data_IF_560943434537
#
_entry.id   IF_560943434537
#
_cell.length_a   1.000
_cell.length_b   1.000
_cell.length_c   1.000
_cell.angle_alpha   90.00
_cell.angle_beta   90.00
_cell.angle_gamma   90.00
#
_symmetry.space_group_name_H-M   'P 1'
#
loop_
_entity.id
_entity.type
_entity.pdbx_description
1 polymer ?
#
# COMPACT_ATOMS: atom_id res chain seq x y z
N UNK A 1 -22.38 42.69 -4.70
CA UNK A 1 -20.64 42.64 -3.78
C UNK A 1 -20.45 41.01 -4.10
N UNK A 2 -18.94 40.82 -3.18
CA UNK A 2 -18.34 39.40 -3.28
C UNK A 2 -18.12 38.58 -1.77
N UNK A 3 -18.36 37.99 -2.07
CA UNK A 3 -17.70 36.32 -0.99
C UNK A 3 -18.71 35.39 -0.68
N UNK A 4 -18.96 33.64 -0.70
CA UNK A 4 -17.75 32.64 -0.96
C UNK A 4 -17.29 32.85 0.61
N UNK A 5 -17.05 31.69 1.26
CA UNK A 5 -16.47 30.66 1.24
C UNK A 5 -17.03 29.28 2.26
N UNK A 6 -17.53 28.15 1.57
CA UNK A 6 -16.95 27.16 1.18
C UNK A 6 -17.60 25.68 1.28
N UNK A 7 -17.36 24.23 0.88
CA UNK A 7 -17.74 23.06 1.18
C UNK A 7 -17.23 22.70 2.31
N UNK A 8 -17.78 21.87 3.13
CA UNK A 8 -17.07 20.03 3.04
C UNK A 8 -18.67 19.12 2.39
N UNK A 9 -17.86 18.09 1.93
CA UNK A 9 -19.23 16.82 1.85
C UNK A 9 -18.22 15.93 1.28
N UNK A 10 -18.43 14.87 3.05
CA UNK A 10 -17.35 13.72 2.61
C UNK A 10 -18.36 12.82 3.76
N UNK A 11 -18.34 11.61 3.31
CA UNK A 11 -19.22 10.49 3.46
C UNK A 11 -19.74 9.62 2.54
N UNK A 12 -18.35 8.82 2.10
CA UNK A 12 -18.47 7.76 1.06
C UNK A 12 -19.06 6.49 1.87
N UNK A 13 -19.87 5.71 0.47
CA UNK A 13 -20.96 5.07 0.74
C UNK A 13 -20.18 3.30 1.07
N UNK A 14 -20.93 3.05 2.48
CA UNK A 14 -19.92 1.48 2.81
C UNK A 14 -19.96 0.48 1.61
N UNK A 15 -19.41 -0.87 1.76
CA UNK A 15 -20.16 -2.37 1.41
C UNK A 15 -19.98 -2.90 2.83
N UNK A 16 -21.40 -3.87 2.99
CA UNK A 16 -21.61 -4.73 3.90
C UNK A 16 -21.72 -6.43 2.52
N UNK A 17 -21.22 -7.42 3.01
CA UNK A 17 -21.84 -8.62 2.01
C UNK A 17 -22.61 -9.54 2.77
N UNK A 18 -23.78 -10.11 1.89
CA UNK A 18 -24.79 -10.83 2.62
C UNK A 18 -24.86 -12.47 1.49
N UNK A 19 -23.97 -13.20 1.64
CA UNK A 19 -24.42 -15.00 1.05
C UNK A 19 -25.44 -15.02 1.89
N UNK A 20 -27.09 -15.32 1.11
CA UNK A 20 -27.73 -16.71 1.77
C UNK A 20 -27.30 -17.58 0.75
N UNK A 21 -27.17 -19.08 1.16
CA UNK A 21 -27.11 -20.32 0.96
C UNK A 21 -27.86 -21.11 0.08
N UNK A 22 -28.88 -19.86 0.19
CA UNK A 22 -30.40 -20.56 -0.70
C UNK A 22 -30.98 -19.41 -1.76
N UNK A 23 -31.41 -19.87 -2.64
CA UNK A 23 -31.74 -19.49 -4.11
C UNK A 23 -32.19 -17.92 -3.61
N UNK A 24 -33.55 -18.70 -3.29
CA UNK A 24 -35.10 -18.17 -2.40
C UNK A 24 -34.10 -16.30 -1.82
N UNK A 25 -33.66 -16.24 -0.93
CA UNK A 25 -33.06 -15.53 -0.42
C UNK A 25 -32.36 -14.68 -0.97
N UNK A 26 -31.16 -14.87 -2.02
CA UNK A 26 -30.62 -14.17 -2.92
C UNK A 26 -31.74 -13.41 -4.15
N UNK A 27 -32.84 -14.31 -4.08
CA UNK A 27 -34.16 -13.49 -5.51
C UNK A 27 -34.91 -12.65 -4.45
N UNK A 28 -35.25 -12.12 -3.11
CA UNK A 28 -35.74 -11.80 -2.26
C UNK A 28 -34.82 -10.06 -2.17
N UNK A 29 -33.63 -11.00 -1.98
CA UNK A 29 -32.23 -9.52 -1.63
C UNK A 29 -31.99 -8.68 -2.79
N UNK A 30 -32.26 -9.54 -4.09
CA UNK A 30 -32.59 -8.63 -5.43
C UNK A 30 -32.92 -7.85 -5.75
N UNK A 31 -34.51 -7.62 -5.09
CA UNK A 31 -35.34 -6.76 -4.49
C UNK A 31 -35.42 -5.59 -4.27
N UNK A 32 -34.31 -5.37 -3.39
CA UNK A 32 -33.50 -4.73 -1.82
C UNK A 32 -33.46 -3.66 -2.93
N UNK A 33 -33.43 -1.86 -2.40
CA UNK A 33 -32.97 -0.85 -3.31
C UNK A 33 -32.64 0.27 -2.53
N UNK A 34 -31.78 1.19 -2.69
CA UNK A 34 -31.17 2.54 -2.24
C UNK A 34 -32.48 3.16 -1.48
N UNK A 35 -32.39 3.76 -0.84
CA UNK A 35 -33.36 4.41 0.48
C UNK A 35 -34.41 3.72 1.09
N UNK A 36 -34.63 2.60 0.96
CA UNK A 36 -35.11 1.61 1.59
C UNK A 36 -34.98 1.66 2.79
N UNK A 37 -35.45 1.43 4.30
CA UNK A 37 -35.82 1.38 5.39
C UNK A 37 -35.55 -0.69 5.88
N UNK A 38 -34.04 -0.78 6.68
CA UNK A 38 -34.35 -1.73 7.28
C UNK A 38 -34.00 -1.60 9.00
N UNK A 39 -35.26 -1.86 9.90
CA UNK A 39 -36.02 -1.05 11.13
C UNK A 39 -35.63 0.17 10.78
N UNK A 40 -34.56 0.72 11.93
CA UNK A 40 -34.07 2.29 12.05
C UNK A 40 -33.34 2.84 10.65
N UNK A 41 -32.14 1.77 10.47
CA UNK A 41 -31.36 1.52 9.42
C UNK A 41 -31.26 1.73 7.65
N UNK A 42 -31.20 2.73 7.42
CA UNK A 42 -31.02 3.33 5.37
C UNK A 42 -30.31 2.59 4.80
N UNK A 43 -30.83 1.87 3.92
CA UNK A 43 -29.46 0.65 2.71
C UNK A 43 -29.55 2.04 1.61
N UNK A 44 -28.36 2.18 1.89
CA UNK A 44 -27.67 3.55 0.83
C UNK A 44 -26.89 2.93 -0.79
N UNK A 45 -26.97 1.89 -1.11
CA UNK A 45 -26.47 1.24 -1.95
C UNK A 45 -26.68 -0.38 -2.01
N UNK A 46 -27.19 -1.16 -3.20
CA UNK A 46 -27.06 -2.38 -2.98
C UNK A 46 -26.14 -3.09 -3.96
N UNK A 47 -25.36 -3.93 -4.12
CA UNK A 47 -24.16 -4.63 -4.66
C UNK A 47 -24.85 -6.20 -5.24
N UNK A 48 -24.07 -6.53 -5.43
CA UNK A 48 -24.47 -8.04 -5.98
C UNK A 48 -23.08 -8.56 -6.52
N UNK A 49 -22.63 -9.80 -6.08
CA UNK A 49 -21.50 -10.69 -7.07
C UNK A 49 -22.35 -11.82 -7.17
N UNK A 50 -21.27 -13.19 -7.63
CA UNK A 50 -21.93 -14.06 -7.92
C UNK A 50 -22.28 -15.27 -6.94
N UNK A 51 -21.60 -15.05 -5.83
CA UNK A 51 -21.59 -15.45 -4.56
C UNK A 51 -22.54 -15.07 -3.27
N UNK A 52 -23.09 -13.73 -3.71
CA UNK A 52 -24.20 -13.30 -2.80
C UNK A 52 -24.40 -11.79 -3.12
N UNK A 53 -24.98 -11.19 -1.93
CA UNK A 53 -25.37 -9.87 -1.99
C UNK A 53 -24.44 -8.90 -1.58
N UNK A 54 -25.19 -7.42 -1.14
CA UNK A 54 -24.39 -6.73 -0.19
C UNK A 54 -25.04 -5.44 -0.23
N UNK A 55 -25.53 -5.02 1.18
CA UNK A 55 -26.09 -3.98 1.57
C UNK A 55 -25.73 -2.99 2.92
N UNK A 56 -25.48 -1.88 2.04
CA UNK A 56 -24.74 -0.82 3.36
C UNK A 56 -25.54 0.30 3.71
N UNK A 57 -25.38 0.13 5.09
CA UNK A 57 -26.01 1.38 5.68
C UNK A 57 -25.49 2.12 6.16
N UNK A 58 -26.51 3.99 5.95
CA UNK A 58 -26.31 4.94 6.13
C UNK A 58 -25.48 4.90 7.42
N UNK A 59 -26.35 5.13 8.91
CA UNK A 59 -26.59 5.11 9.93
C UNK A 59 -25.41 4.88 10.66
N UNK A 60 -25.32 5.65 11.80
CA UNK A 60 -24.41 5.19 12.61
C UNK A 60 -24.93 4.36 13.29
N UNK A 61 -24.47 3.21 13.75
CA UNK A 61 -24.74 2.17 15.21
C UNK A 61 -23.71 2.25 16.09
N UNK A 62 -24.76 1.68 17.37
CA UNK A 62 -23.74 1.42 18.70
C UNK A 62 -23.77 -0.23 18.82
N UNK A 63 -22.59 -0.47 18.73
CA UNK A 63 -21.93 -1.80 19.10
C UNK A 63 -21.79 -1.80 20.67
N UNK A 64 -21.89 -3.35 21.24
CA UNK A 64 -21.10 -3.81 22.44
C UNK A 64 -20.87 -5.00 22.43
N UNK A 65 -20.00 -5.31 23.78
CA UNK A 65 -18.85 -6.35 23.28
C UNK A 65 -17.70 -5.97 24.63
N UNK A 66 -17.30 -7.81 24.25
CA UNK A 66 -15.91 -8.02 25.43
C UNK A 66 -14.57 -7.79 24.48
N UNK A 67 -13.75 -6.95 24.34
CA UNK A 67 -12.28 -7.14 23.86
C UNK A 67 -11.64 -8.34 24.63
N UNK A 68 -10.88 -9.13 24.05
CA UNK A 68 -10.17 -9.79 24.32
C UNK A 68 -8.97 -9.61 23.90
N UNK A 69 -7.51 -9.81 24.27
CA UNK A 69 -6.36 -9.41 23.70
C UNK A 69 -6.00 -11.43 23.08
N UNK A 70 -5.49 -10.86 21.69
CA UNK A 70 -5.34 -11.99 20.79
C UNK A 70 -3.67 -11.80 21.08
N UNK A 71 -2.88 -13.10 20.52
CA UNK A 71 -1.55 -13.40 21.17
C UNK A 71 -1.00 -12.97 19.31
N UNK A 72 -1.65 -12.19 18.68
CA UNK A 72 -0.95 -11.78 17.38
C UNK A 72 -0.45 -10.18 17.34
N UNK A 73 -1.10 -9.30 18.84
CA UNK A 73 -0.50 -8.37 19.19
C UNK A 73 -1.70 -7.32 18.34
N UNK A 74 -3.18 -7.91 17.87
CA UNK A 74 -3.93 -7.33 17.70
C UNK A 74 -5.20 -7.00 18.57
N UNK A 75 -6.34 -6.22 18.41
CA UNK A 75 -7.26 -6.70 19.40
C UNK A 75 -9.02 -7.45 18.76
N UNK A 76 -9.23 -8.44 19.02
CA UNK A 76 -10.08 -8.60 18.53
C UNK A 76 -11.25 -8.61 19.86
N UNK A 77 -12.27 -8.54 19.33
CA UNK A 77 -13.72 -8.05 19.78
C UNK A 77 -14.89 -9.19 19.64
N UNK A 78 -14.99 -10.04 20.63
CA UNK A 78 -16.29 -11.01 20.75
C UNK A 78 -17.99 -9.72 21.35
N UNK A 79 -18.39 -9.48 20.31
CA UNK A 79 -19.66 -8.87 20.13
C UNK A 79 -21.03 -8.86 20.07
N UNK A 80 -21.45 -9.08 21.18
CA UNK A 80 -23.13 -9.58 20.99
C UNK A 80 -23.93 -8.00 20.54
N UNK A 81 -24.70 -8.54 19.28
CA UNK A 81 -25.86 -7.68 18.71
C UNK A 81 -26.91 -7.86 19.53
N UNK A 82 -26.89 -7.42 20.57
CA UNK A 82 -27.61 -7.02 22.52
C UNK A 82 -29.21 -5.94 21.54
N UNK A 83 -30.55 -6.84 21.52
CA UNK A 83 -31.34 -6.48 21.69
C UNK A 83 -32.07 -6.04 20.27
N UNK A 84 -31.76 -6.40 19.22
CA UNK A 84 -31.97 -5.97 17.62
C UNK A 84 -32.15 -7.14 16.82
N UNK A 85 -32.97 -7.83 16.48
CA UNK A 85 -33.56 -9.13 15.66
C UNK A 85 -33.64 -8.22 14.39
N UNK A 86 -32.15 -8.64 13.54
CA UNK A 86 -32.28 -8.36 12.02
C UNK A 86 -32.89 -9.15 11.40
N UNK A 87 -34.31 -9.43 11.20
CA UNK A 87 -34.99 -10.46 10.75
C UNK A 87 -35.07 -10.32 8.97
N UNK A 88 -34.21 -11.28 8.51
CA UNK A 88 -33.97 -10.95 6.89
C UNK A 88 -34.62 -12.60 6.07
N UNK A 89 -35.71 -12.08 5.48
CA UNK A 89 -35.88 -13.23 4.55
C UNK A 89 -36.23 -14.61 5.21
N UNK A 90 -37.30 -14.46 6.11
CA UNK A 90 -37.46 -15.60 7.05
C UNK A 90 -36.33 -16.64 7.79
N UNK A 91 -35.36 -16.16 8.01
CA UNK A 91 -33.94 -16.51 8.58
C UNK A 91 -34.28 -15.50 9.83
N UNK A 92 -33.97 -16.01 10.93
CA UNK A 92 -33.71 -15.00 12.01
C UNK A 92 -32.37 -15.45 12.28
N UNK A 93 -31.68 -13.81 12.17
CA UNK A 93 -29.91 -13.75 12.79
C UNK A 93 -30.59 -13.73 14.63
N UNK A 94 -30.33 -14.91 14.30
CA UNK A 94 -30.20 -15.46 16.12
C UNK A 94 -30.07 -15.06 17.12
N UNK A 95 -30.56 -13.78 18.47
CA UNK A 95 -29.83 -13.65 19.20
C UNK A 95 -29.56 -14.78 20.37
N UNK A 96 -27.70 -15.12 20.21
CA UNK A 96 -27.45 -15.72 21.05
C UNK A 96 -26.14 -16.81 20.37
N UNK A 97 -25.98 -16.48 18.94
CA UNK A 97 -24.98 -17.08 18.31
C UNK A 97 -23.76 -15.78 18.67
N UNK A 98 -22.74 -16.14 19.50
CA UNK A 98 -21.47 -15.29 19.29
C UNK A 98 -21.04 -15.04 18.21
N UNK A 99 -20.51 -13.85 17.93
CA UNK A 99 -19.87 -13.16 16.80
C UNK A 99 -18.67 -12.56 17.21
N UNK A 100 -17.30 -12.40 16.24
CA UNK A 100 -16.38 -11.90 16.62
C UNK A 100 -16.36 -10.52 15.78
N UNK A 101 -16.52 -9.11 15.92
CA UNK A 101 -15.86 -8.27 15.34
C UNK A 101 -14.68 -7.71 14.95
N UNK A 102 -14.28 -8.21 14.11
CA UNK A 102 -12.86 -7.89 14.04
C UNK A 102 -12.90 -6.12 13.14
N UNK A 103 -12.64 -5.06 14.44
CA UNK A 103 -12.75 -3.64 13.74
C UNK A 103 -10.95 -3.20 13.06
N UNK A 104 -11.51 -2.91 11.82
CA UNK A 104 -10.37 -2.49 10.80
C UNK A 104 -9.45 -1.86 11.53
N UNK A 105 -8.81 -1.23 12.68
CA UNK A 105 -8.10 -0.70 13.11
C UNK A 105 -7.72 -0.51 15.03
N UNK A 106 -7.41 -2.02 15.36
CA UNK A 106 -7.40 -2.49 16.42
C UNK A 106 -6.82 -1.43 17.76
N UNK A 107 -5.56 -0.58 16.62
CA UNK A 107 -5.15 0.40 17.42
C UNK A 107 -5.76 2.07 17.60
N UNK A 108 -7.17 2.03 16.90
CA UNK A 108 -7.73 3.36 16.89
C UNK A 108 -8.66 2.79 18.27
N UNK A 109 -8.94 1.77 18.76
CA UNK A 109 -9.58 1.53 20.32
C UNK A 109 -8.36 1.25 21.36
N UNK A 110 -7.12 1.16 21.10
CA UNK A 110 -6.21 1.02 21.78
C UNK A 110 -6.17 2.20 22.72
N UNK A 111 -6.25 3.41 22.43
CA UNK A 111 -5.99 4.72 22.70
C UNK A 111 -7.09 5.04 23.71
N UNK A 112 -8.21 4.37 24.26
CA UNK A 112 -9.32 4.32 25.12
C UNK A 112 -9.35 4.07 26.06
N UNK A 113 -8.43 2.87 26.40
CA UNK A 113 -7.94 2.16 27.60
C UNK A 113 -6.83 3.11 28.02
N UNK A 114 -6.68 3.10 30.18
CA UNK A 114 -5.63 3.54 30.36
C UNK A 114 -4.98 2.98 30.49
N UNK A 115 -3.70 3.23 30.61
CA UNK A 115 -2.24 2.50 31.28
C UNK A 115 -2.11 1.58 32.02
N UNK A 116 -3.41 1.89 33.40
CA UNK A 116 -3.59 0.95 34.43
C UNK A 116 -4.24 -0.62 34.01
N UNK A 117 -4.59 -0.70 32.39
CA UNK A 117 -5.40 -1.71 31.82
C UNK A 117 -4.15 -2.42 31.03
N UNK A 118 -2.97 -2.15 31.23
CA UNK A 118 -1.92 -2.85 30.48
C UNK A 118 -0.84 -3.41 31.10
N UNK A 119 -0.35 -4.66 30.80
CA UNK A 119 0.59 -5.17 31.61
C UNK A 119 2.01 -5.40 30.30
N UNK A 120 2.95 -4.81 31.28
CA UNK A 120 4.45 -4.41 30.39
C UNK A 120 5.08 -6.38 30.42
N UNK A 121 5.14 -6.54 28.88
CA UNK A 121 5.93 -7.97 28.74
C UNK A 121 7.20 -7.69 27.96
N UNK A 122 8.02 -8.80 27.82
CA UNK A 122 9.40 -8.79 27.00
C UNK A 122 9.11 -7.63 24.93
N UNK A 123 7.51 -8.46 25.21
CA UNK A 123 7.63 -8.09 23.53
C UNK A 123 6.63 -7.00 23.64
N UNK A 124 6.64 -6.00 24.92
CA UNK A 124 5.93 -4.83 24.68
C UNK A 124 4.49 -4.57 25.75
N UNK A 125 3.73 -3.90 25.88
CA UNK A 125 2.39 -3.34 26.74
C UNK A 125 1.48 -4.56 25.74
N UNK A 126 0.59 -5.12 26.59
CA UNK A 126 -0.40 -6.10 26.34
C UNK A 126 -1.67 -6.02 27.30
N UNK A 127 -2.94 -6.13 26.96
CA UNK A 127 -3.99 -5.45 27.68
C UNK A 127 -4.25 -6.64 28.11
N UNK A 128 -4.87 -6.36 30.08
CA UNK A 128 -4.38 -6.84 30.69
C UNK A 128 -6.22 -7.83 30.69
N UNK A 129 -6.10 -8.47 30.03
CA UNK A 129 -7.05 -9.49 30.44
C UNK A 129 -8.70 -9.40 29.26
N UNK A 130 -9.83 -9.63 29.82
CA UNK A 130 -10.85 -9.16 28.83
C UNK A 130 -11.95 -7.98 29.45
N UNK A 131 -11.96 -6.94 28.57
CA UNK A 131 -12.67 -6.28 29.07
C UNK A 131 -13.70 -4.95 28.39
N UNK A 132 -15.00 -5.23 28.93
CA UNK A 132 -16.10 -4.88 27.83
C UNK A 132 -16.48 -3.47 27.74
N UNK A 133 -16.55 -3.28 26.31
CA UNK A 133 -16.59 -2.19 25.16
C UNK A 133 -18.09 -1.53 24.70
N UNK A 134 -18.08 -0.57 24.71
CA UNK A 134 -19.23 0.25 24.06
C UNK A 134 -19.39 0.99 23.32
N UNK A 135 -19.03 1.03 21.64
CA UNK A 135 -18.47 1.89 20.66
C UNK A 135 -19.56 2.43 20.26
N UNK A 136 -19.18 3.28 19.46
CA UNK A 136 -20.32 4.27 18.31
C UNK A 136 -19.35 3.74 16.80
N UNK A 137 -19.90 2.99 16.20
CA UNK A 137 -19.31 2.47 14.66
C UNK A 137 -20.12 3.20 13.36
N UNK A 138 -19.09 3.28 12.73
CA UNK A 138 -19.67 3.37 11.04
C UNK A 138 -19.01 2.20 10.52
N UNK A 139 -19.38 1.99 9.35
CA UNK A 139 -18.47 0.98 8.27
C UNK A 139 -19.07 -0.46 8.36
N UNK A 140 -19.85 -0.62 8.95
CA UNK A 140 -20.15 -2.15 9.20
C UNK A 140 -20.17 -2.77 7.77
N UNK A 141 -19.50 -3.86 7.80
CA UNK A 141 -19.67 -5.08 6.82
C UNK A 141 -19.07 -6.20 7.33
N UNK A 142 -20.55 -7.21 7.20
CA UNK A 142 -20.77 -8.49 7.00
C UNK A 142 -19.63 -9.45 6.40
N UNK A 143 -19.20 -10.25 6.68
CA UNK A 143 -18.70 -10.91 5.08
C UNK A 143 -19.41 -12.52 5.45
N UNK A 144 -19.91 -13.45 4.83
CA UNK A 144 -20.32 -14.66 4.90
C UNK A 144 -20.01 -15.54 4.50
N UNK A 145 -18.62 -15.20 3.67
CA UNK A 145 -17.13 -16.73 3.17
C UNK A 145 -16.74 -17.25 3.83
N UNK A 146 -16.62 -16.46 5.22
CA UNK A 146 -16.58 -17.13 6.72
C UNK A 146 -17.62 -16.79 7.51
N UNK A 147 -17.99 -17.65 8.79
CA UNK A 147 -19.34 -17.29 8.82
C UNK A 147 -19.72 -16.21 10.49
N UNK A 148 -18.32 -15.93 10.69
CA UNK A 148 -18.11 -15.45 11.71
C UNK A 148 -17.38 -14.19 12.32
N UNK A 149 -17.29 -13.63 10.92
CA UNK A 149 -17.04 -12.30 10.36
C UNK A 149 -17.46 -11.12 10.33
N UNK A 150 -17.75 -10.29 11.07
CA UNK A 150 -18.39 -8.64 10.88
C UNK A 150 -17.02 -7.89 11.14
N UNK A 151 -17.19 -7.01 10.02
CA UNK A 151 -15.73 -5.88 10.40
C UNK A 151 -16.57 -4.52 10.41
N UNK A 152 -15.95 -3.65 11.30
CA UNK A 152 -16.38 -2.28 11.19
C UNK A 152 -15.21 -1.29 11.39
N UNK A 153 -16.05 0.13 11.53
CA UNK A 153 -14.99 1.15 11.88
C UNK A 153 -15.71 1.76 13.37
N UNK A 154 -14.78 1.93 13.69
CA UNK A 154 -15.15 2.61 15.18
C UNK A 154 -14.73 3.95 14.59
N UNK A 155 -16.10 4.76 14.84
CA UNK A 155 -15.92 6.36 15.05
C UNK A 155 -15.59 6.66 16.28
N UNK A 156 -15.91 6.35 17.67
CA UNK A 156 -16.07 7.24 18.96
C UNK A 156 -16.01 5.33 19.57
N UNK A 157 -15.40 5.50 21.10
CA UNK A 157 -15.88 4.58 22.07
C UNK A 157 -16.73 5.45 23.48
N UNK A 158 -17.96 5.00 23.65
CA UNK A 158 -19.05 5.45 24.47
C UNK A 158 -18.41 4.73 25.94
N UNK A 159 -17.98 3.66 25.80
CA UNK A 159 -17.71 3.69 28.07
C UNK A 159 -16.93 1.86 27.45
N UNK A 160 -16.08 1.66 28.62
CA UNK A 160 -14.82 0.63 28.69
C UNK A 160 -15.63 0.37 30.67
N UNK A 161 -15.45 -0.79 30.69
CA UNK A 161 -16.15 -1.41 32.10
C UNK A 161 -17.15 -0.90 32.62
N UNK A 162 -18.38 -0.60 31.49
CA UNK A 162 -19.16 0.38 32.21
C UNK A 162 -19.36 2.20 32.80
N UNK A 163 -17.29 2.47 32.84
CA UNK A 163 -17.17 4.00 32.58
C UNK A 163 -17.03 4.50 31.47
N UNK A 164 -17.34 5.99 31.40
CA UNK A 164 -16.79 6.39 30.30
C UNK A 164 -15.21 6.23 30.07
N UNK A 165 -14.38 6.12 28.93
CA UNK A 165 -13.46 6.26 28.81
C UNK A 165 -13.11 7.47 28.96
N UNK A 166 -11.26 6.94 29.61
CA UNK A 166 -11.05 8.49 29.70
C UNK A 166 -10.50 9.10 28.68
N UNK A 167 -10.95 10.40 28.29
CA UNK A 167 -10.78 11.77 27.47
C UNK A 167 -9.07 11.25 27.14
N UNK A 168 -8.58 11.73 26.17
CA UNK A 168 -7.26 11.25 25.33
C UNK A 168 -6.57 12.11 26.05
N UNK A 169 -6.17 12.44 27.42
CA UNK A 169 -5.38 13.14 28.28
C UNK A 169 -3.74 13.80 27.45
N UNK A 170 -4.11 14.90 27.69
CA UNK A 170 -3.03 15.51 26.68
C UNK A 170 -2.98 15.54 25.22
N UNK A 171 -2.28 16.83 24.85
CA UNK A 171 -2.54 17.12 23.33
C UNK A 171 -1.26 16.48 22.61
N UNK A 172 -1.56 15.08 21.97
CA UNK A 172 -0.67 14.57 20.78
C UNK A 172 -0.10 15.52 19.79
N UNK A 173 0.67 15.90 19.58
CA UNK A 173 0.64 16.91 18.34
C UNK A 173 -0.11 16.70 17.06
N UNK A 174 -1.08 16.77 16.82
CA UNK A 174 -2.14 17.12 15.59
C UNK A 174 -1.45 15.63 14.61
N UNK A 175 -2.01 14.76 15.04
CA UNK A 175 -1.50 13.41 14.58
C UNK A 175 -1.83 13.38 13.16
N UNK A 176 -0.73 13.39 11.91
CA UNK A 176 -1.05 13.90 10.92
C UNK A 176 -1.35 13.01 10.26
N UNK A 177 -2.89 13.12 9.08
CA UNK A 177 -3.29 12.27 8.27
C UNK A 177 -2.12 11.20 7.60
N UNK A 178 -2.71 10.07 7.14
CA UNK A 178 -1.74 9.45 6.47
C UNK A 178 -1.22 9.92 5.14
N UNK A 179 -2.35 11.04 4.74
CA UNK A 179 -1.61 11.43 3.34
C UNK A 179 -0.97 13.13 3.74
N UNK A 180 -1.03 13.55 4.87
CA UNK A 180 -0.21 14.34 5.80
C UNK A 180 1.42 13.89 6.13
N UNK A 181 1.22 12.56 6.57
CA UNK A 181 2.36 11.67 6.73
C UNK A 181 3.24 11.43 5.23
N UNK A 182 2.68 10.98 4.50
CA UNK A 182 3.12 10.60 3.46
C UNK A 182 3.87 11.63 2.55
N UNK A 183 2.92 12.97 2.01
CA UNK A 183 3.59 14.26 1.96
C UNK A 183 4.72 14.73 2.57
N UNK A 184 4.87 14.42 3.64
CA UNK A 184 6.18 14.84 4.79
C UNK A 184 7.10 14.03 4.81
N UNK A 185 7.22 12.78 4.71
CA UNK A 185 8.05 11.61 4.33
C UNK A 185 9.24 11.99 4.38
N UNK A 186 9.59 12.27 2.57
CA UNK A 186 10.73 12.99 1.66
C UNK A 186 11.23 14.55 2.57
N UNK A 187 10.83 15.15 3.39
CA UNK A 187 11.45 16.06 4.06
C UNK A 187 12.05 15.27 5.66
N UNK A 188 11.30 14.60 6.50
CA UNK A 188 11.41 14.21 7.57
C UNK A 188 12.91 13.64 7.24
N UNK A 189 12.96 12.53 6.16
CA UNK A 189 13.72 11.58 5.88
C UNK A 189 15.10 12.60 5.77
N UNK A 190 15.14 13.36 4.67
CA UNK A 190 16.40 14.32 4.55
C UNK A 190 16.69 15.16 5.63
N UNK A 191 15.71 15.36 6.99
CA UNK A 191 16.12 15.77 8.21
C UNK A 191 16.76 14.70 9.24
N UNK A 192 16.16 13.61 8.93
CA UNK A 192 17.36 12.71 9.95
C UNK A 192 18.72 12.42 9.27
N UNK A 193 18.94 12.35 8.01
CA UNK A 193 20.47 12.65 6.99
C UNK A 193 20.78 13.47 7.70
N UNK A 194 20.97 14.83 7.47
CA UNK A 194 20.99 16.07 7.70
C UNK A 194 21.80 15.90 9.18
N UNK A 195 21.04 15.19 10.22
CA UNK A 195 21.50 15.11 11.27
C UNK A 195 22.46 14.01 11.65
N UNK A 196 22.32 12.89 11.23
CA UNK A 196 23.17 12.06 11.00
C UNK A 196 24.80 12.18 10.18
N UNK A 197 24.75 12.68 9.36
CA UNK A 197 25.86 13.89 9.00
C UNK A 197 26.52 14.67 9.34
N UNK A 198 25.70 15.30 10.05
CA UNK A 198 26.40 16.62 10.90
C UNK A 198 27.14 15.39 12.28
N UNK A 199 26.53 14.53 12.90
CA UNK A 199 27.00 13.32 13.91
C UNK A 199 27.84 13.28 13.77
N UNK A 200 28.07 12.22 12.03
CA UNK A 200 29.15 11.69 12.04
C UNK A 200 30.83 12.56 11.69
N UNK A 201 30.44 14.12 11.08
CA UNK A 201 31.36 14.53 11.09
C UNK A 201 31.74 15.46 12.70
N UNK A 202 30.96 15.38 13.34
CA UNK A 202 31.62 16.05 14.49
C UNK A 202 31.86 14.84 15.57
N UNK A 203 31.42 13.72 15.54
CA UNK A 203 31.90 12.41 16.91
C UNK A 203 31.91 10.90 15.59
N UNK A 204 33.28 11.28 14.85
CA UNK A 204 33.13 9.99 13.79
C UNK A 204 33.13 8.40 15.19
N UNK A 205 32.71 7.28 14.71
CA UNK A 205 32.59 6.29 15.52
C UNK A 205 33.84 5.74 15.21
N UNK A 206 34.64 5.02 16.73
CA UNK A 206 35.73 4.47 16.30
C UNK A 206 35.94 3.01 15.65
N UNK A 207 34.96 2.70 15.83
CA UNK A 207 35.00 1.10 14.77
C UNK A 207 34.54 1.33 13.46
N UNK A 208 34.01 2.73 12.98
CA UNK A 208 33.38 2.99 11.54
C UNK A 208 31.95 2.96 12.13
N UNK A 209 30.96 3.23 10.83
CA UNK A 209 29.90 3.48 11.08
C UNK A 209 28.59 2.55 10.21
N UNK A 210 28.26 1.58 11.26
CA UNK A 210 27.59 0.37 11.57
C UNK A 210 26.30 1.05 11.61
N UNK A 211 25.75 1.31 10.69
CA UNK A 211 23.91 1.18 10.84
C UNK A 211 23.19 0.12 11.63
N UNK A 212 21.83 -0.01 12.01
CA UNK A 212 21.53 -1.21 12.82
C UNK A 212 19.80 -1.05 12.30
N UNK A 213 19.21 -2.38 11.90
CA UNK A 213 17.84 -2.53 11.73
C UNK A 213 16.50 -1.94 12.51
N UNK A 214 17.28 -1.83 14.06
CA UNK A 214 16.12 -1.09 14.48
C UNK A 214 17.26 0.38 14.98
N UNK A 215 16.87 1.49 15.02
CA UNK A 215 17.62 3.01 14.86
C UNK A 215 17.86 2.86 16.04
N UNK A 216 16.88 2.01 17.04
CA UNK A 216 17.28 2.49 18.59
C UNK A 216 18.39 1.82 19.21
N UNK A 217 18.91 0.70 18.59
CA UNK A 217 20.11 0.30 19.00
C UNK A 217 21.46 0.93 17.88
N UNK A 218 21.43 2.08 17.13
CA UNK A 218 22.14 2.97 16.51
C UNK A 218 22.67 3.47 17.82
N UNK A 219 24.38 4.03 17.24
CA UNK A 219 25.00 4.67 18.39
C UNK A 219 24.58 6.25 18.74
N UNK A 220 24.47 7.09 17.85
CA UNK A 220 23.61 8.05 18.34
C UNK A 220 22.38 8.06 18.90
N UNK A 221 21.36 7.51 19.00
CA UNK A 221 20.67 7.46 19.67
C UNK A 221 20.99 6.90 21.07
N UNK A 222 21.64 6.35 21.45
CA UNK A 222 22.25 5.56 22.68
C UNK A 222 22.82 6.90 23.15
N UNK A 223 23.70 7.80 22.50
CA UNK A 223 24.78 8.71 23.22
C UNK A 223 24.66 10.37 22.65
N UNK A 224 23.06 10.60 22.06
CA UNK A 224 23.38 11.95 21.49
C UNK A 224 21.73 11.98 21.87
N UNK A 225 20.89 13.37 23.08
CA UNK A 225 19.95 13.75 23.14
C UNK A 225 18.94 14.23 22.35
N UNK A 226 19.48 14.93 21.14
CA UNK A 226 18.99 15.83 20.24
C UNK A 226 18.62 14.63 19.33
N UNK A 227 19.15 13.52 18.46
CA UNK A 227 19.07 12.98 17.68
C UNK A 227 17.86 11.85 18.12
N UNK A 228 18.42 11.39 19.45
CA UNK A 228 16.72 10.74 20.37
C UNK A 228 15.72 11.18 20.27
N UNK A 229 15.72 12.71 20.37
CA UNK A 229 14.49 13.60 20.64
C UNK A 229 13.52 13.37 19.05
N UNK A 230 14.66 13.82 18.25
CA UNK A 230 13.84 13.88 16.77
C UNK A 230 13.25 12.33 16.36
N UNK A 231 14.56 11.68 16.46
CA UNK A 231 13.94 9.82 16.05
C UNK A 231 12.54 9.38 16.77
N UNK A 232 12.11 9.97 18.09
CA UNK A 232 10.99 9.40 19.16
C UNK A 232 9.83 10.62 18.28
N UNK A 233 10.17 12.17 17.91
CA UNK A 233 9.71 12.95 17.33
C UNK A 233 9.06 11.70 15.93
N UNK A 234 9.51 11.43 15.47
CA UNK A 234 9.22 10.25 13.91
C UNK A 234 8.44 9.24 14.66
N UNK A 235 8.24 9.13 15.76
CA UNK A 235 7.89 7.38 15.88
C UNK A 235 6.40 8.18 16.87
N UNK A 236 6.20 9.32 16.96
CA UNK A 236 4.97 9.79 17.87
C UNK A 236 4.45 10.33 16.70
N UNK A 237 4.81 10.63 15.45
CA UNK A 237 3.76 10.91 14.23
C UNK A 237 3.54 9.90 14.36
N UNK A 238 3.84 8.50 13.83
CA UNK A 238 3.88 7.59 12.88
C UNK A 238 4.21 7.14 12.09
N UNK A 239 5.52 7.65 11.96
CA UNK A 239 6.44 6.92 11.06
C UNK A 239 6.92 5.82 11.72
N UNK A 240 7.45 4.53 11.02
CA UNK A 240 7.97 3.32 11.45
C UNK A 240 9.69 3.98 10.51
N UNK A 241 10.95 3.53 10.89
CA UNK A 241 11.99 3.43 10.24
C UNK A 241 13.03 2.28 10.37
N UNK A 242 13.18 1.94 9.04
CA UNK A 242 13.84 0.60 8.71
C UNK A 242 15.53 0.71 8.12
N UNK A 243 16.61 -0.05 7.82
CA UNK A 243 17.37 -0.26 7.07
C UNK A 243 17.63 -1.02 6.36
N UNK A 244 18.65 -0.35 5.60
CA UNK A 244 18.90 -0.73 4.12
C UNK A 244 19.75 0.07 3.12
N UNK A 245 20.55 -0.85 2.23
CA UNK A 245 21.63 0.19 1.75
C UNK A 245 22.49 1.27 2.51
N UNK A 246 22.88 0.56 3.69
CA UNK A 246 23.84 1.17 4.64
C UNK A 246 23.03 2.89 5.05
N UNK A 247 21.63 2.69 5.13
CA UNK A 247 20.77 3.75 4.95
C UNK A 247 19.65 3.82 6.05
N UNK A 248 19.04 4.52 6.45
CA UNK A 248 17.50 4.48 6.95
C UNK A 248 16.56 5.55 6.83
N UNK A 249 15.41 4.69 6.02
CA UNK A 249 14.05 4.78 5.78
C UNK A 249 13.26 5.06 6.12
N UNK A 250 12.72 6.04 6.35
CA UNK A 250 11.26 5.89 6.56
C UNK A 250 9.96 5.46 6.50
N UNK A 251 8.84 4.93 6.85
CA UNK A 251 7.87 4.37 6.17
C UNK A 251 6.49 4.42 6.97
N UNK A 252 5.52 4.37 6.36
CA UNK A 252 4.43 4.57 7.28
C UNK A 252 3.30 3.04 6.87
N UNK A 253 2.51 2.97 8.03
CA UNK A 253 1.84 1.51 8.04
C UNK A 253 2.58 0.36 7.95
N UNK A 254 3.42 0.11 7.54
CA UNK A 254 4.40 -1.11 7.10
C UNK A 254 5.83 -0.78 6.55
N UNK A 255 6.71 -1.53 7.01
CA UNK A 255 7.91 -1.16 6.03
C UNK A 255 7.81 -1.29 4.81
N UNK A 256 8.56 -1.14 4.07
CA UNK A 256 8.51 -1.25 2.35
C UNK A 256 9.50 -2.43 2.32
N UNK A 257 10.70 -2.87 3.05
CA UNK A 257 11.05 -4.48 3.03
C UNK A 257 12.69 -4.39 2.08
N UNK A 258 13.06 -3.52 2.10
CA UNK A 258 13.80 -3.33 1.48
C UNK A 258 15.54 -4.06 2.18
N UNK A 259 16.20 -4.88 1.12
CA UNK A 259 16.80 -5.73 1.78
C UNK A 259 18.31 -5.69 1.78
N UNK A 260 19.04 -5.70 3.22
CA UNK A 260 20.42 -5.30 3.14
C UNK A 260 21.47 -6.39 2.22
N UNK A 261 21.70 -6.61 1.02
CA UNK A 261 22.75 -7.22 0.55
C UNK A 261 22.44 -7.03 -1.26
N UNK A 262 23.29 -6.97 -1.85
CA UNK A 262 23.43 -7.26 -3.28
C UNK A 262 23.00 -5.99 -4.40
N UNK A 263 23.25 -5.09 -4.72
CA UNK A 263 23.33 -4.09 -5.18
C UNK A 263 24.78 -4.31 -5.93
N UNK A 264 25.10 -4.17 -6.95
CA UNK A 264 26.36 -3.91 -7.49
C UNK A 264 26.56 -2.24 -7.81
N UNK A 265 27.45 -1.97 -8.08
CA UNK A 265 27.64 -0.56 -7.85
C UNK A 265 28.28 -0.01 -8.78
N UNK A 266 26.85 0.49 -9.72
CA UNK A 266 26.32 0.81 -11.08
C UNK A 266 25.18 2.04 -11.06
N UNK A 267 25.41 2.96 -10.13
CA UNK A 267 24.81 4.31 -10.71
C UNK A 267 23.72 4.70 -10.21
N UNK A 268 23.42 5.11 -8.67
CA UNK A 268 22.25 6.06 -8.13
C UNK A 268 20.90 5.53 -8.29
N UNK A 269 20.08 5.85 -6.90
CA UNK A 269 19.00 5.33 -6.24
C UNK A 269 17.96 5.74 -7.55
N UNK A 270 17.75 4.41 -8.43
CA UNK A 270 16.77 4.18 -9.76
C UNK A 270 15.74 4.64 -9.61
N UNK A 271 14.78 5.52 -9.34
CA UNK A 271 13.31 6.13 -8.89
C UNK A 271 13.44 7.61 -9.62
N UNK A 272 13.18 7.20 -10.79
CA UNK A 272 13.07 8.53 -11.87
C UNK A 272 10.91 8.68 -11.75
N UNK A 273 11.09 9.81 -11.69
CA UNK A 273 9.89 10.65 -11.25
C UNK A 273 9.08 11.13 -12.72
N UNK A 274 7.92 10.39 -13.22
CA UNK A 274 7.38 11.36 -14.28
C UNK A 274 7.08 12.70 -14.11
N UNK A 275 6.70 13.21 -13.13
CA UNK A 275 6.09 14.74 -12.73
C UNK A 275 7.23 15.35 -12.77
N UNK A 276 8.63 15.00 -12.49
CA UNK A 276 9.90 15.72 -12.60
C UNK A 276 10.79 15.97 -13.64
N UNK A 277 10.42 14.65 -14.91
CA UNK A 277 10.92 14.80 -16.36
C UNK A 277 10.31 15.89 -16.92
N UNK A 278 10.70 16.06 -18.77
CA UNK A 278 10.58 16.90 -19.08
C UNK A 278 10.98 16.46 -20.69
N UNK A 279 10.34 16.68 -21.84
CA UNK A 279 10.85 16.33 -22.85
C UNK A 279 11.93 17.62 -23.49
N UNK A 280 12.94 17.05 -23.93
CA UNK A 280 14.22 17.32 -24.28
C UNK A 280 15.14 17.58 -23.13
N UNK A 281 14.77 16.64 -21.70
CA UNK A 281 15.86 16.67 -20.86
C UNK A 281 16.52 15.09 -21.21
N UNK A 282 17.28 15.75 -20.62
CA UNK A 282 19.03 14.18 -21.18
C UNK A 282 18.45 13.08 -19.65
N UNK A 283 18.24 11.90 -19.88
CA UNK A 283 18.22 10.80 -18.82
C UNK A 283 19.51 9.52 -19.37
N UNK A 284 20.30 9.47 -19.01
CA UNK A 284 21.42 8.04 -18.79
C UNK A 284 22.24 8.44 -20.62
N UNK A 285 22.31 9.63 -20.64
CA UNK A 285 22.89 9.88 -22.13
C UNK A 285 21.94 9.82 -23.10
N UNK A 286 20.73 9.57 -23.11
CA UNK A 286 19.53 9.50 -23.99
C UNK A 286 18.50 10.40 -23.79
N UNK A 287 17.67 10.87 -24.93
CA UNK A 287 16.94 12.20 -24.97
C UNK A 287 16.07 12.03 -24.81
N UNK A 288 14.55 12.81 -23.51
CA UNK A 288 13.45 12.21 -23.71
C UNK A 288 12.54 12.98 -24.64
N UNK A 289 12.09 12.23 -25.98
CA UNK A 289 12.10 12.16 -27.44
C UNK A 289 10.39 12.85 -27.00
N UNK A 290 9.84 12.15 -26.85
CA UNK A 290 8.05 11.83 -26.19
C UNK A 290 7.68 11.95 -24.49
N UNK A 291 6.95 13.15 -24.29
CA UNK A 291 6.13 12.70 -22.76
C UNK A 291 4.72 13.10 -22.77
N UNK A 292 4.01 12.23 -22.46
CA UNK A 292 2.78 12.73 -21.89
C UNK A 292 1.79 12.00 -20.58
N UNK A 293 1.32 13.05 -20.08
CA UNK A 293 1.29 12.61 -18.50
C UNK A 293 -0.59 13.18 -18.10
N UNK A 294 -1.32 12.49 -18.35
CA UNK A 294 -2.60 12.28 -18.47
C UNK A 294 -3.14 11.97 -16.54
N UNK A 295 -3.20 12.56 -15.65
CA UNK A 295 -3.36 11.94 -14.67
C UNK A 295 -4.38 11.07 -13.63
N UNK A 296 -4.67 9.85 -13.86
CA UNK A 296 -5.61 9.04 -13.62
C UNK A 296 -6.31 8.59 -15.08
N UNK A 297 -5.48 9.05 -15.64
CA UNK A 297 -6.01 8.19 -17.61
C UNK A 297 -4.65 7.55 -18.10
N UNK A 298 -3.95 8.26 -18.48
CA UNK A 298 -2.51 7.24 -19.21
C UNK A 298 -1.27 8.04 -18.98
N UNK A 299 -0.34 7.46 -19.54
CA UNK A 299 0.94 8.28 -19.77
C UNK A 299 1.81 7.57 -20.76
N UNK A 300 2.45 8.76 -21.11
CA UNK A 300 3.50 8.15 -22.37
C UNK A 300 5.18 8.93 -22.08
N UNK A 301 5.92 8.17 -21.94
CA UNK A 301 6.85 7.94 -22.51
C UNK A 301 8.24 7.46 -23.46
N UNK A 302 9.17 8.62 -24.07
CA UNK A 302 9.96 8.28 -25.48
C UNK A 302 11.25 8.93 -24.89
N UNK A 303 12.31 7.54 -25.28
CA UNK A 303 13.72 8.04 -25.23
C UNK A 303 14.20 7.69 -26.78
N UNK A 304 14.84 9.12 -27.64
CA UNK A 304 15.41 9.01 -28.16
C UNK A 304 17.06 9.02 -28.51
N UNK A 305 17.42 8.30 -28.63
CA UNK A 305 19.44 7.85 -29.13
C UNK A 305 18.94 6.67 -28.98
N UNK A 306 20.85 6.12 -28.84
CA UNK A 306 20.90 4.35 -28.94
C UNK A 306 21.51 3.78 -27.46
N UNK A 307 21.40 2.47 -27.14
CA UNK A 307 22.03 2.04 -25.89
C UNK A 307 22.71 0.83 -26.55
N UNK A 308 23.52 0.04 -25.74
CA UNK A 308 23.60 -1.55 -25.37
C UNK A 308 22.67 -1.86 -24.49
N UNK A 309 22.36 -2.84 -24.24
CA UNK A 309 21.47 -3.85 -23.05
C UNK A 309 21.64 -5.39 -23.18
N UNK A 310 21.53 -6.18 -21.98
CA UNK A 310 22.16 -7.28 -22.21
C UNK A 310 20.70 -8.26 -21.47
N UNK A 311 20.27 -9.04 -21.75
CA UNK A 311 19.06 -10.06 -21.74
C UNK A 311 18.58 -10.90 -21.93
N UNK A 312 17.39 -11.74 -21.91
CA UNK A 312 16.85 -13.09 -22.62
C UNK A 312 16.00 -12.79 -23.75
N UNK A 313 16.16 -13.00 -24.96
CA UNK A 313 15.04 -13.21 -25.66
C UNK A 313 14.35 -14.07 -25.63
N UNK A 314 12.80 -14.59 -26.22
CA UNK A 314 11.91 -15.69 -26.22
C UNK A 314 10.99 -15.60 -27.02
N UNK A 315 9.80 -16.39 -27.33
CA UNK A 315 8.81 -16.19 -27.73
C UNK A 315 7.50 -16.13 -26.60
N UNK A 316 6.95 -14.77 -26.58
CA UNK A 316 5.89 -14.83 -25.50
C UNK A 316 4.44 -15.62 -26.30
N UNK A 317 4.22 -16.57 -25.62
CA UNK A 317 2.73 -17.38 -25.69
C UNK A 317 1.43 -17.01 -25.78
N UNK A 318 1.50 -15.41 -25.01
CA UNK A 318 0.14 -14.63 -25.09
C UNK A 318 0.26 -13.62 -26.48
N UNK A 319 1.64 -13.69 -26.88
CA UNK A 319 1.40 -12.54 -28.20
C UNK A 319 1.88 -12.78 -29.39
N UNK A 320 2.61 -13.98 -29.35
CA UNK A 320 2.91 -14.91 -30.75
C UNK A 320 4.07 -14.23 -31.45
N UNK A 321 5.01 -13.09 -30.19
CA UNK A 321 6.20 -11.86 -30.48
C UNK A 321 7.39 -12.39 -29.62
N UNK A 322 8.49 -11.83 -30.46
CA UNK A 322 9.48 -11.46 -30.18
C UNK A 322 10.11 -10.98 -28.69
N UNK A 323 9.78 -11.46 -27.59
CA UNK A 323 9.84 -10.68 -26.21
C UNK A 323 11.37 -10.15 -26.01
N UNK A 324 11.77 -9.06 -25.62
CA UNK A 324 12.93 -8.67 -24.83
C UNK A 324 12.90 -8.79 -22.56
N UNK A 325 13.34 -9.66 -21.70
CA UNK A 325 13.53 -9.22 -20.43
C UNK A 325 14.96 -8.94 -20.32
N UNK A 326 15.25 -7.77 -19.97
CA UNK A 326 16.35 -7.22 -19.21
C UNK A 326 17.34 -7.80 -18.43
N UNK A 327 18.41 -8.22 -17.93
CA UNK A 327 19.19 -8.27 -16.78
C UNK A 327 18.68 -6.89 -15.45
N UNK A 328 19.25 -7.61 -14.52
CA UNK A 328 18.81 -6.46 -13.59
C UNK A 328 20.09 -6.01 -13.44
N UNK A 329 19.88 -4.77 -12.95
CA UNK A 329 21.07 -3.51 -13.51
C UNK A 329 21.52 -2.83 -14.21
N UNK A 330 20.75 -2.98 -15.19
CA UNK A 330 20.83 -2.75 -16.91
C UNK A 330 20.37 -1.28 -17.33
N UNK A 331 21.03 -0.76 -18.46
CA UNK A 331 20.59 0.40 -18.84
C UNK A 331 19.07 0.88 -18.94
N UNK A 332 18.50 1.59 -18.05
CA UNK A 332 17.01 1.89 -18.53
C UNK A 332 16.25 0.46 -17.07
N UNK A 333 16.37 -0.19 -16.92
CA UNK A 333 15.76 -1.18 -16.24
C UNK A 333 15.87 -0.86 -14.88
N UNK A 334 15.06 0.21 -14.47
CA UNK A 334 15.29 0.83 -12.78
C UNK A 334 13.57 1.12 -12.99
N UNK A 335 12.79 1.99 -11.93
CA UNK A 335 11.70 2.29 -11.44
C UNK A 335 11.79 3.44 -12.39
N UNK A 336 10.34 3.72 -12.50
CA UNK A 336 9.39 4.99 -12.91
C UNK A 336 8.41 5.26 -12.07
N UNK A 337 8.10 6.31 -10.81
CA UNK A 337 7.23 6.66 -10.31
C UNK A 337 6.30 7.70 -11.44
N UNK A 338 4.70 7.28 -11.56
CA UNK A 338 3.71 7.51 -12.38
C UNK A 338 2.52 8.11 -11.34
N UNK A 339 2.15 9.19 -10.87
CA UNK A 339 1.21 9.75 -9.72
C UNK A 339 1.35 9.03 -8.61
N UNK A 340 2.79 8.70 -8.26
CA UNK A 340 2.62 7.84 -7.06
C UNK A 340 2.97 6.18 -7.07
N UNK A 341 2.68 5.71 -8.41
CA UNK A 341 2.36 4.30 -8.34
C UNK A 341 4.09 3.85 -9.45
N UNK A 342 4.74 2.49 -8.65
CA UNK A 342 6.25 2.37 -9.40
C UNK A 342 6.02 1.68 -10.16
N UNK A 343 6.72 1.48 -11.58
CA UNK A 343 6.75 0.54 -12.51
C UNK A 343 7.86 0.15 -12.98
N UNK A 344 8.58 -0.97 -13.21
CA UNK A 344 9.66 -1.47 -13.66
C UNK A 344 9.67 -1.08 -15.07
N UNK A 345 10.67 -0.45 -15.83
CA UNK A 345 10.71 0.39 -17.12
C UNK A 345 11.11 -0.76 -17.82
N UNK A 346 12.07 -1.90 -18.12
CA UNK A 346 12.40 -2.60 -18.44
C UNK A 346 11.78 -4.46 -18.36
N UNK A 347 10.52 -4.71 -18.12
CA UNK A 347 10.51 -5.70 -17.64
C UNK A 347 9.93 -6.65 -19.11
N UNK A 348 9.57 -6.27 -19.94
CA UNK A 348 8.75 -6.90 -20.88
C UNK A 348 8.59 -5.91 -21.95
N UNK A 349 9.88 -5.88 -22.88
CA UNK A 349 10.20 -5.01 -24.04
C UNK A 349 10.20 -5.70 -25.41
N UNK A 350 9.05 -5.25 -26.47
CA UNK A 350 8.24 -5.39 -27.43
C UNK A 350 9.56 -4.28 -28.65
N UNK A 351 9.44 -5.56 -29.67
CA UNK A 351 10.46 -4.58 -30.67
C UNK A 351 9.69 -3.98 -31.95
N UNK A 352 9.76 -3.19 -32.11
CA UNK A 352 8.98 -2.07 -33.51
C UNK A 352 9.24 -2.77 -34.81
N UNK A 353 10.64 -3.41 -34.92
CA UNK A 353 10.99 -4.18 -36.25
C UNK A 353 11.52 -5.46 -36.01
N UNK A 354 10.50 -6.30 -35.00
CA UNK A 354 11.31 -7.96 -35.31
C UNK A 354 11.87 -8.42 -36.05
N UNK A 355 11.43 -8.26 -37.38
CA UNK A 355 11.68 -8.89 -38.56
C UNK A 355 13.18 -8.74 -38.91
N UNK A 356 13.84 -7.55 -38.15
CA UNK A 356 15.33 -7.56 -38.34
C UNK A 356 16.00 -8.62 -37.43
N UNK A 357 15.89 -8.61 -36.31
CA UNK A 357 15.98 -9.44 -35.41
C UNK A 357 16.08 -11.01 -36.04
N UNK A 358 14.49 -11.22 -36.13
CA UNK A 358 15.05 -12.74 -37.33
C UNK A 358 15.79 -12.80 -38.45
N UNK A 359 16.30 -11.75 -38.89
CA UNK A 359 17.43 -11.75 -39.86
C UNK A 359 18.52 -11.83 -39.39
N UNK A 360 18.94 -11.13 -37.98
CA UNK A 360 20.44 -11.24 -37.16
C UNK A 360 20.55 -12.51 -36.32
N UNK A 361 19.52 -12.89 -35.81
CA UNK A 361 20.39 -14.19 -35.44
C UNK A 361 20.85 -15.19 -36.56
N UNK A 362 21.30 -16.45 -35.69
CA UNK A 362 21.26 -17.36 -36.48
C UNK A 362 20.29 -18.44 -36.18
N UNK A 363 20.29 -19.77 -37.27
CA UNK A 363 19.21 -20.39 -37.02
C UNK A 363 18.77 -21.01 -36.07
N UNK A 364 20.32 -21.36 -35.19
CA UNK A 364 19.95 -22.42 -33.93
C UNK A 364 19.18 -21.76 -32.69
N UNK A 365 19.76 -20.05 -32.53
CA UNK A 365 19.05 -18.89 -31.71
C UNK A 365 18.04 -18.72 -31.81
N UNK A 366 17.61 -18.76 -33.11
CA UNK A 366 15.85 -18.42 -33.71
C UNK A 366 15.01 -19.51 -33.57
N UNK A 367 15.77 -21.00 -33.73
CA UNK A 367 14.92 -21.71 -33.13
C UNK A 367 14.58 -22.40 -31.84
N UNK A 368 15.60 -22.36 -31.40
CA UNK A 368 15.51 -22.05 -30.01
C UNK A 368 14.46 -21.02 -28.84
N UNK A 369 14.25 -19.59 -29.50
CA UNK A 369 13.44 -18.28 -29.10
C UNK A 369 12.38 -19.28 -29.37
N UNK A 370 11.65 -20.03 -30.69
CA UNK A 370 10.72 -20.07 -31.21
C UNK A 370 10.28 -21.32 -30.95
N UNK A 371 10.85 -22.26 -29.66
CA UNK A 371 10.31 -23.61 -28.74
C UNK A 371 10.41 -22.62 -27.36
N UNK A 372 9.91 -21.26 -27.29
CA UNK A 372 10.14 -20.88 -25.55
C UNK A 372 11.29 -20.56 -24.95
N UNK A 373 12.77 -21.47 -25.68
CA UNK A 373 14.05 -21.26 -24.65
C UNK A 373 14.38 -19.71 -24.44
N UNK A 374 14.43 -19.06 -23.20
CA UNK A 374 15.28 -18.07 -23.31
C UNK A 374 16.77 -18.04 -23.92
N UNK A 375 16.98 -17.04 -24.41
CA UNK A 375 18.40 -17.18 -25.33
C UNK A 375 18.85 -16.14 -24.74
N UNK A 376 20.31 -15.89 -24.32
CA UNK A 376 20.94 -15.13 -23.68
C UNK A 376 21.39 -13.95 -24.50
N UNK A 377 21.32 -12.41 -24.76
CA UNK A 377 21.96 -11.86 -26.04
C UNK A 377 22.46 -10.04 -25.17
N UNK A 378 23.25 -9.72 -26.01
CA UNK A 378 23.18 -8.51 -25.90
C UNK A 378 23.41 -7.85 -26.93
N UNK A 379 22.42 -6.39 -27.07
CA UNK A 379 22.19 -5.97 -27.93
C UNK A 379 22.12 -4.68 -28.28
N UNK A 380 22.44 -4.35 -29.23
CA UNK A 380 22.32 -2.97 -29.31
C UNK A 380 20.66 -1.97 -30.14
N UNK A 381 20.01 -1.50 -29.39
CA UNK A 381 18.63 -0.89 -29.45
C UNK A 381 19.00 0.83 -29.32
N UNK A 382 17.58 1.07 -30.15
CA UNK A 382 17.41 2.73 -30.03
C UNK A 382 15.64 3.02 -29.59
N UNK A 383 15.29 4.10 -29.47
CA UNK A 383 13.70 4.57 -29.63
C UNK A 383 12.96 3.79 -28.45
N UNK A 384 13.20 4.02 -27.55
CA UNK A 384 12.60 3.20 -26.30
C UNK A 384 11.71 3.79 -25.83
N UNK A 385 10.51 3.24 -25.44
CA UNK A 385 9.34 4.27 -25.63
C UNK A 385 8.48 3.13 -24.58
N UNK A 386 7.65 3.93 -23.39
CA UNK A 386 7.28 2.99 -22.47
C UNK A 386 5.91 3.87 -22.09
N UNK A 387 4.61 3.30 -22.32
CA UNK A 387 3.48 4.03 -22.23
C UNK A 387 2.55 3.14 -21.58
N UNK A 388 1.43 3.38 -21.34
CA UNK A 388 -0.04 2.36 -20.68
C UNK A 388 -1.25 3.73 -20.31
N UNK A 389 -2.35 3.07 -19.78
CA UNK A 389 -3.41 3.53 -18.61
C UNK A 389 -3.18 3.43 -17.37
N UNK A 390 -3.84 4.10 -16.75
CA UNK A 390 -3.18 3.99 -15.13
C UNK A 390 -4.30 2.53 -14.52
N UNK A 391 -3.75 2.09 -13.42
CA UNK A 391 -4.11 0.53 -12.82
C UNK A 391 -4.73 -0.22 -14.50
N UNK A 392 -3.95 -0.68 -15.56
CA UNK A 392 -4.17 -1.28 -16.75
C UNK A 392 -2.73 -1.53 -17.36
N UNK A 393 -2.71 -2.32 -18.09
CA UNK A 393 -1.30 -3.09 -18.63
C UNK A 393 -0.97 -1.61 -19.26
N UNK A 394 0.79 -2.01 -19.42
CA UNK A 394 1.23 -0.67 -19.97
C UNK A 394 2.09 -1.38 -20.85
N UNK A 395 2.61 -1.00 -22.21
CA UNK A 395 3.59 -1.87 -23.31
C UNK A 395 5.19 -0.85 -23.24
N UNK A 396 6.01 -1.80 -23.45
CA UNK A 396 7.67 -0.90 -23.28
C UNK A 396 7.96 -2.00 -25.06
N UNK A 397 8.65 -0.69 -25.51
CA UNK A 397 9.38 -0.72 -26.83
C UNK A 397 10.35 -0.23 -27.45
N UNK A 398 11.24 -0.98 -27.98
CA UNK A 398 12.22 -0.27 -28.84
C UNK A 398 12.29 -0.38 -30.15
N UNK A 399 13.58 -0.06 -30.83
CA UNK A 399 14.08 -0.85 -32.51
C UNK A 399 15.58 -1.37 -31.91
N UNK A 400 15.36 -2.78 -32.52
CA UNK A 400 16.45 -3.13 -32.28
C UNK A 400 17.48 -2.47 -33.19
N UNK A 401 18.56 -2.88 -33.50
CA UNK A 401 19.95 -2.14 -34.00
C UNK A 401 20.64 -3.58 -34.66
N UNK A 402 21.70 -4.12 -33.65
CA UNK A 402 22.52 -4.88 -33.72
C UNK A 402 22.79 -5.79 -32.65
N UNK A 403 22.77 -7.16 -32.85
CA UNK A 403 23.95 -7.84 -31.51
C UNK A 403 25.10 -7.76 -31.57
N UNK A 404 25.76 -7.81 -30.15
CA UNK A 404 26.96 -7.66 -29.84
C UNK A 404 27.57 -9.15 -29.47
N UNK A 405 28.74 -9.10 -29.62
CA UNK A 405 29.74 -10.26 -29.29
C UNK A 405 29.61 -10.37 -27.71
#
# INVERSE_FOLDING_TARGET
>A
MMKRFFNVAIGAPLVVLMACSSGEAVQEASQLKPGQKFNSLTISEVRNSQDGFALLFRDTIVLEGVVHNSSLGDYGVSADLLDQKIKVADNIIDPGVEKVLYFRNPKEIGRYFSEAMFIDTPDGKVLSGNHHIKVRATGLEVNTNSRDLISAKVVDVLSIDGKQPVEPTETMPERLTLEKLRAQKGKKERQLWEIIGKLVKAQPPENGLFYKNDIRNFIYYKTNDDFRAFVDELFAMGYGIEQAEGEYYLYVEKPAGYQDGEVDQSTGTGLLRMEELKKGQAVEGLTISEYELVPGDHFVIGFEGQFQTSGNLYLDEMWDEITFEANEGEKLNRELEVAGYPLKMMNYVKFQNEDAIKKALDQEKLKRIMSGDKVPVTIIVRNYGLGGAFQSEYGTNFEFVSFTE
#
